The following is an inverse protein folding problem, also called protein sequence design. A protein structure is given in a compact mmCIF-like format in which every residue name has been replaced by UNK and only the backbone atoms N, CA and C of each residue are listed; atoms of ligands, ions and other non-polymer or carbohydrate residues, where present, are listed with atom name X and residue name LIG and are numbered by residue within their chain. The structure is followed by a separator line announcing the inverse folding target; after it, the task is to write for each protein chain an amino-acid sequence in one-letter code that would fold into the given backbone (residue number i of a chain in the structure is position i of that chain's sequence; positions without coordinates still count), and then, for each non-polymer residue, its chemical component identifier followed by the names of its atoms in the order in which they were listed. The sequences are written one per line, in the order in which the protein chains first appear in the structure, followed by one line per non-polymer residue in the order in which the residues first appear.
data_IF_766774522321
#
_entry.id   IF_766774522321
#
_cell.length_a   1.000
_cell.length_b   1.000
_cell.length_c   1.000
_cell.angle_alpha   90.00
_cell.angle_beta   90.00
_cell.angle_gamma   90.00
#
_symmetry.space_group_name_H-M   'P 1'
#
loop_
_entity.id
_entity.type
_entity.pdbx_description
1 polymer ?
#
# COMPACT_ATOMS: atom_id res chain seq x y z
N UNK A 1 8.86 -22.41 61.44
CA UNK A 1 7.95 -23.18 60.38
C UNK A 1 8.43 -22.56 59.46
N UNK A 2 9.46 -23.46 58.61
CA UNK A 2 9.71 -24.59 58.03
C UNK A 2 8.84 -25.23 57.43
N UNK A 3 9.28 -25.57 55.51
CA UNK A 3 9.25 -26.34 54.81
C UNK A 3 7.74 -26.62 54.42
N UNK A 4 7.61 -26.22 52.56
CA UNK A 4 8.43 -27.60 51.44
C UNK A 4 8.49 -27.25 50.55
N UNK A 5 9.61 -27.52 49.60
CA UNK A 5 9.84 -27.57 48.90
C UNK A 5 9.66 -29.26 48.06
N UNK A 6 9.38 -29.64 46.58
CA UNK A 6 8.78 -30.80 46.41
C UNK A 6 9.42 -31.05 44.84
N UNK A 7 9.54 -32.21 44.10
CA UNK A 7 10.94 -32.19 43.53
C UNK A 7 10.90 -31.76 41.81
N UNK A 8 11.79 -31.67 41.28
CA UNK A 8 12.01 -31.99 39.86
C UNK A 8 12.28 -33.70 39.36
N UNK A 9 11.51 -33.89 39.03
CA UNK A 9 11.47 -35.00 37.90
C UNK A 9 12.22 -34.98 36.49
N UNK A 10 13.42 -35.73 36.55
CA UNK A 10 14.08 -36.00 35.12
C UNK A 10 13.51 -36.72 34.37
N UNK A 11 13.80 -36.28 32.80
CA UNK A 11 12.75 -37.01 31.97
C UNK A 11 13.74 -37.32 31.20
N UNK A 12 14.43 -38.48 30.64
CA UNK A 12 15.37 -39.11 29.77
C UNK A 12 15.62 -38.51 28.47
N UNK A 13 17.20 -38.20 28.08
CA UNK A 13 17.28 -37.76 27.36
C UNK A 13 17.32 -38.86 25.66
N UNK A 14 16.29 -38.82 24.61
CA UNK A 14 16.54 -39.17 23.51
C UNK A 14 17.37 -38.73 22.79
N UNK A 15 18.48 -39.12 22.17
CA UNK A 15 19.40 -38.18 20.86
C UNK A 15 18.85 -38.53 19.80
N UNK A 16 19.09 -37.92 18.18
CA UNK A 16 19.06 -38.06 17.03
C UNK A 16 18.01 -37.93 16.42
N UNK A 17 18.01 -36.83 15.26
CA UNK A 17 18.86 -36.64 14.19
C UNK A 17 18.78 -35.76 13.53
N UNK A 18 19.69 -34.74 13.20
CA UNK A 18 20.05 -33.54 12.44
C UNK A 18 19.48 -33.98 10.38
N UNK A 19 18.67 -33.70 10.26
CA UNK A 19 18.45 -33.43 8.91
C UNK A 19 19.03 -32.03 8.16
N UNK A 20 20.13 -33.02 7.78
CA UNK A 20 21.29 -31.70 6.73
C UNK A 20 19.99 -31.64 5.57
N UNK A 21 19.67 -30.79 4.72
CA UNK A 21 19.40 -30.08 3.37
C UNK A 21 20.36 -29.85 2.70
N UNK A 22 20.72 -30.64 2.04
CA UNK A 22 21.79 -30.33 1.09
C UNK A 22 20.78 -29.73 -0.26
N UNK A 23 21.96 -28.24 -0.67
CA UNK A 23 21.41 -27.61 -1.84
C UNK A 23 21.44 -27.84 -3.34
N UNK A 24 20.38 -28.33 -4.02
CA UNK A 24 20.78 -28.77 -5.46
C UNK A 24 20.15 -27.88 -6.51
N UNK A 25 20.80 -27.42 -7.15
CA UNK A 25 20.79 -26.91 -8.40
C UNK A 25 21.93 -26.71 -9.57
N UNK A 26 21.80 -26.98 -10.71
CA UNK A 26 20.90 -26.62 -11.67
C UNK A 26 21.72 -27.88 -13.35
N UNK A 27 20.19 -28.23 -13.76
CA UNK A 27 20.64 -29.02 -14.75
C UNK A 27 19.50 -28.33 -15.94
N UNK A 28 20.20 -27.44 -17.25
CA UNK A 28 19.38 -26.79 -18.19
C UNK A 28 18.97 -27.66 -19.00
N UNK A 29 18.19 -27.33 -19.76
CA UNK A 29 17.50 -27.73 -20.97
C UNK A 29 16.68 -28.65 -21.50
N UNK A 30 15.30 -28.41 -21.80
CA UNK A 30 14.29 -29.10 -22.55
C UNK A 30 13.40 -27.85 -23.35
N UNK A 31 13.50 -28.24 -24.78
CA UNK A 31 12.43 -27.73 -25.56
C UNK A 31 11.41 -28.17 -25.73
N UNK A 32 10.51 -27.08 -25.90
CA UNK A 32 9.35 -27.23 -25.81
C UNK A 32 8.41 -26.26 -27.12
N UNK A 33 8.80 -26.27 -28.40
CA UNK A 33 8.38 -25.77 -29.77
C UNK A 33 7.53 -27.05 -30.38
N UNK A 34 6.49 -26.94 -30.91
CA UNK A 34 5.69 -27.50 -31.79
C UNK A 34 5.34 -28.96 -32.14
N UNK A 35 4.61 -29.77 -31.32
CA UNK A 35 3.52 -30.48 -31.95
C UNK A 35 1.90 -30.24 -31.51
N UNK A 36 0.88 -29.85 -32.40
CA UNK A 36 0.78 -30.31 -33.85
C UNK A 36 -0.56 -29.02 -33.80
N UNK A 37 -0.65 -28.60 -35.45
CA UNK A 37 -1.17 -28.05 -35.64
C UNK A 37 -1.88 -28.96 -37.18
N UNK A 38 -3.13 -29.68 -36.88
CA UNK A 38 -4.18 -30.45 -37.51
C UNK A 38 -4.99 -31.26 -37.12
N UNK A 39 -6.18 -30.58 -36.82
CA UNK A 39 -7.23 -31.25 -37.38
C UNK A 39 -8.54 -30.31 -37.37
N UNK A 40 -8.90 -29.42 -38.91
CA UNK A 40 -9.75 -28.59 -38.73
C UNK A 40 -11.03 -29.24 -37.93
N UNK A 41 -11.58 -28.34 -37.25
CA UNK A 41 -13.19 -28.28 -36.59
C UNK A 41 -13.17 -27.29 -35.91
N UNK A 42 -14.03 -26.27 -36.84
CA UNK A 42 -14.49 -25.15 -35.63
C UNK A 42 -15.47 -25.14 -34.98
N UNK A 43 -15.51 -25.07 -33.82
CA UNK A 43 -16.97 -24.43 -32.85
C UNK A 43 -16.79 -23.35 -32.45
N UNK A 44 -17.27 -22.52 -32.48
CA UNK A 44 -17.93 -21.35 -32.43
C UNK A 44 -18.84 -21.39 -31.19
N UNK A 45 -18.64 -21.17 -29.73
CA UNK A 45 -19.80 -21.46 -28.97
C UNK A 45 -18.82 -20.07 -27.45
N UNK A 46 -18.85 -18.92 -27.95
CA UNK A 46 -19.07 -18.07 -26.85
C UNK A 46 -19.09 -18.46 -25.45
N UNK A 47 -17.93 -17.30 -24.89
CA UNK A 47 -17.45 -17.15 -24.02
C UNK A 47 -16.82 -15.60 -23.58
N UNK A 48 -17.91 -14.97 -23.59
CA UNK A 48 -17.97 -13.24 -23.23
C UNK A 48 -17.84 -12.88 -22.10
N UNK A 49 -16.14 -13.03 -22.00
CA UNK A 49 -15.73 -12.32 -20.28
C UNK A 49 -14.54 -11.29 -20.53
N UNK A 50 -14.17 -10.94 -21.93
CA UNK A 50 -12.86 -10.08 -21.76
C UNK A 50 -13.04 -9.04 -23.05
N UNK A 51 -14.83 -9.07 -23.27
CA UNK A 51 -14.60 -7.97 -24.20
C UNK A 51 -15.25 -6.36 -23.92
N UNK A 52 -16.30 -6.47 -22.68
CA UNK A 52 -16.29 -5.53 -21.22
C UNK A 52 -15.60 -3.92 -21.15
N UNK A 53 -13.93 -4.45 -21.39
CA UNK A 53 -13.01 -3.24 -20.82
C UNK A 53 -12.41 -2.17 -21.95
N UNK A 54 -12.57 -2.61 -23.41
CA UNK A 54 -12.16 -1.93 -24.40
C UNK A 54 -12.88 -1.19 -25.54
N UNK A 55 -14.17 -1.13 -25.78
CA UNK A 55 -15.03 0.07 -25.95
C UNK A 55 -15.95 0.56 -25.64
N UNK A 56 -15.66 1.73 -25.15
CA UNK A 56 -16.98 2.99 -24.96
C UNK A 56 -15.82 4.05 -25.29
N UNK A 57 -15.99 4.68 -26.46
CA UNK A 57 -16.40 6.41 -27.47
C UNK A 57 -15.02 6.57 -27.51
N UNK A 58 -14.47 6.69 -28.47
CA UNK A 58 -15.16 7.75 -29.93
C UNK A 58 -13.72 8.54 -29.86
N UNK A 59 -13.28 8.96 -30.66
CA UNK A 59 -12.07 9.98 -30.93
C UNK A 59 -12.29 11.57 -31.15
N UNK A 60 -12.58 11.64 -30.15
CA UNK A 60 -13.18 13.28 -29.88
C UNK A 60 -12.55 14.02 -29.01
N UNK A 61 -11.29 13.15 -28.42
CA UNK A 61 -11.10 13.85 -27.05
C UNK A 61 -10.12 14.18 -27.00
N UNK A 62 -8.96 13.94 -28.77
CA UNK A 62 -7.77 14.35 -29.08
C UNK A 62 -7.77 15.97 -29.21
N UNK A 63 -8.68 16.66 -29.17
CA UNK A 63 -8.59 18.56 -29.07
C UNK A 63 -8.31 18.89 -27.91
N UNK A 64 -7.27 19.78 -27.46
CA UNK A 64 -7.41 20.63 -27.27
C UNK A 64 -7.65 21.11 -25.69
N UNK A 65 -7.30 20.91 -24.33
CA UNK A 65 -7.15 21.91 -23.34
C UNK A 65 -5.57 21.79 -23.01
N UNK A 66 -4.89 23.07 -22.95
CA UNK A 66 -4.11 22.90 -21.76
C UNK A 66 -4.75 23.04 -20.68
N UNK A 67 -3.81 22.65 -19.59
CA UNK A 67 -4.57 22.50 -18.36
C UNK A 67 -5.11 24.11 -18.12
N UNK A 68 -6.56 23.88 -17.71
CA UNK A 68 -7.49 25.23 -17.57
C UNK A 68 -6.91 25.45 -16.35
N UNK A 69 -6.33 27.23 -16.22
CA UNK A 69 -6.21 27.64 -14.59
C UNK A 69 -6.90 27.20 -13.97
N UNK A 70 -6.34 26.96 -12.31
CA UNK A 70 -7.62 26.11 -11.67
C UNK A 70 -8.38 27.56 -11.26
N UNK A 71 -9.44 26.82 -10.59
CA UNK A 71 -10.21 27.75 -10.14
C UNK A 71 -10.20 28.64 -8.96
N UNK A 72 -10.36 29.96 -8.52
CA UNK A 72 -10.08 30.31 -7.31
C UNK A 72 -10.46 29.59 -5.89
N UNK A 73 -11.83 28.68 -6.27
CA UNK A 73 -11.79 27.91 -4.97
C UNK A 73 -11.23 26.50 -5.03
N UNK A 74 -10.33 26.30 -6.41
CA UNK A 74 -9.46 25.00 -6.42
C UNK A 74 -7.80 25.77 -5.73
N UNK A 75 -7.63 26.53 -5.96
CA UNK A 75 -6.58 27.41 -5.78
C UNK A 75 -6.94 27.60 -4.01
N UNK A 76 -7.69 28.08 -2.87
CA UNK A 76 -8.03 28.23 -1.85
C UNK A 76 -8.13 26.65 -1.25
N UNK A 77 -8.56 25.38 -1.84
CA UNK A 77 -8.68 24.20 -1.41
C UNK A 77 -7.45 23.38 -1.18
N UNK A 78 -6.31 24.00 -2.48
CA UNK A 78 -4.69 23.21 -2.65
C UNK A 78 -4.20 24.07 -0.90
N UNK A 79 -4.86 25.52 -0.78
CA UNK A 79 -4.27 26.47 0.43
C UNK A 79 -4.64 25.40 1.74
N UNK A 80 -4.81 24.41 1.78
CA UNK A 80 -4.96 23.78 2.82
C UNK A 80 -4.16 22.31 3.20
N UNK A 81 -4.02 21.66 1.90
CA UNK A 81 -2.78 20.50 1.81
C UNK A 81 -1.82 21.00 0.63
N UNK A 82 -0.66 20.18 1.46
CA UNK A 82 0.14 20.39 0.11
C UNK A 82 0.93 19.11 -0.40
N UNK A 83 1.08 18.65 -1.48
CA UNK A 83 1.31 17.31 -1.85
C UNK A 83 3.01 17.50 -2.05
N UNK A 84 3.53 16.41 -1.34
CA UNK A 84 5.27 16.52 -1.11
C UNK A 84 5.75 15.20 -2.19
N UNK A 85 6.53 15.09 -2.92
CA UNK A 85 6.87 14.41 -4.08
C UNK A 85 7.27 13.16 -3.44
N UNK A 86 6.87 12.22 -4.23
CA UNK A 86 7.42 10.50 -4.02
C UNK A 86 7.95 10.02 -5.07
N UNK A 87 8.67 8.71 -4.73
CA UNK A 87 9.37 8.16 -5.83
C UNK A 87 8.58 6.88 -6.25
N UNK A 88 7.54 6.66 -5.30
CA UNK A 88 6.65 5.49 -6.26
C UNK A 88 5.35 6.21 -6.87
N UNK A 89 4.85 5.59 -8.18
CA UNK A 89 3.60 6.78 -8.50
C UNK A 89 2.09 6.18 -8.34
N UNK A 90 1.41 7.36 -7.71
CA UNK A 90 0.24 6.99 -7.06
C UNK A 90 0.23 7.21 -5.27
N UNK A 91 1.21 7.49 -4.72
CA UNK A 91 1.79 7.37 -3.60
C UNK A 91 1.66 9.31 -3.71
N UNK A 92 1.00 9.36 -2.13
CA UNK A 92 1.26 10.86 -1.71
C UNK A 92 1.68 11.48 -0.30
N UNK A 93 2.08 11.91 -0.24
CA UNK A 93 2.71 12.43 1.23
C UNK A 93 2.56 13.69 1.00
N UNK A 94 1.17 13.91 2.42
CA UNK A 94 0.43 15.03 2.48
C UNK A 94 0.88 15.94 3.66
N UNK A 95 1.43 17.38 3.40
CA UNK A 95 1.54 18.05 4.63
C UNK A 95 -0.02 18.97 4.55
N UNK A 96 -0.15 18.94 6.04
CA UNK A 96 -1.71 19.61 6.11
C UNK A 96 -0.80 20.84 6.39
N UNK A 97 -1.68 21.96 6.43
CA UNK A 97 -1.67 23.47 6.50
C UNK A 97 -1.78 23.75 8.53
N UNK A 98 -1.61 24.12 9.15
CA UNK A 98 -1.62 24.07 10.73
C UNK A 98 -1.66 25.74 10.83
N UNK A 99 -2.54 25.75 11.74
CA UNK A 99 -3.17 26.77 12.60
C UNK A 99 -2.63 26.79 13.83
N UNK A 100 -1.85 27.62 14.43
CA UNK A 100 -0.95 27.56 15.71
C UNK A 100 -1.60 29.00 16.61
N UNK A 101 -1.65 28.91 17.57
CA UNK A 101 -2.31 30.43 18.91
C UNK A 101 -1.48 29.62 19.79
N UNK A 102 -1.72 30.68 21.41
CA UNK A 102 -1.43 30.34 22.06
C UNK A 102 -2.09 29.22 23.27
N UNK A 103 -3.13 28.63 22.91
CA UNK A 103 -3.55 27.84 23.30
C UNK A 103 -3.03 25.71 22.65
N UNK A 104 -2.15 26.17 21.45
CA UNK A 104 -2.00 24.79 20.90
C UNK A 104 -2.38 25.15 19.21
N UNK A 105 -2.66 24.16 18.58
CA UNK A 105 -2.78 23.98 16.80
C UNK A 105 -3.77 23.64 16.62
N UNK A 106 -4.62 23.94 15.21
CA UNK A 106 -5.76 23.08 14.83
C UNK A 106 -5.04 22.83 13.56
N UNK A 107 -5.76 21.66 13.20
CA UNK A 107 -5.51 21.69 11.71
C UNK A 107 -6.48 20.36 11.14
N UNK A 108 -7.39 20.84 9.38
CA UNK A 108 -7.95 19.28 9.00
C UNK A 108 -6.94 18.25 9.04
N UNK A 109 -7.69 17.29 9.88
CA UNK A 109 -6.77 15.71 9.67
C UNK A 109 -7.59 15.13 8.45
N UNK A 110 -8.45 15.46 7.47
CA UNK A 110 -9.17 15.01 6.25
C UNK A 110 -10.08 16.27 5.71
N UNK A 111 -10.59 16.30 4.70
CA UNK A 111 -11.31 17.21 3.80
C UNK A 111 -11.69 16.83 2.43
N UNK A 112 -12.75 16.03 2.49
CA UNK A 112 -13.24 15.31 1.25
C UNK A 112 -12.92 16.13 -0.32
N UNK A 113 -13.48 17.26 -0.24
CA UNK A 113 -12.58 18.18 -1.47
C UNK A 113 -11.56 18.61 -1.36
N UNK A 114 -10.39 18.72 -0.47
CA UNK A 114 -9.20 18.73 -0.92
C UNK A 114 -8.32 17.76 -1.36
N UNK A 115 -8.53 16.81 -0.71
CA UNK A 115 -8.25 15.60 -0.75
C UNK A 115 -9.18 14.69 -2.70
N UNK A 116 -9.93 14.95 -3.10
CA UNK A 116 -10.26 15.08 -4.13
C UNK A 116 -9.72 15.93 -5.15
N UNK A 117 -9.27 16.86 -4.82
CA UNK A 117 -8.72 18.25 -5.93
C UNK A 117 -7.13 18.14 -5.77
N UNK A 118 -6.68 16.68 -5.19
CA UNK A 118 -5.31 16.56 -5.40
C UNK A 118 -5.36 15.17 -5.55
N UNK A 119 -6.48 14.31 -6.26
CA UNK A 119 -6.36 12.84 -6.58
C UNK A 119 -6.73 12.44 -5.87
N UNK A 120 -7.03 12.50 -4.89
CA UNK A 120 -7.71 11.78 -3.92
C UNK A 120 -9.26 11.10 -3.88
N UNK A 121 -9.66 10.39 -4.76
CA UNK A 121 -11.07 10.54 -5.05
C UNK A 121 -11.92 8.69 -4.38
N UNK A 122 -10.99 7.83 -3.63
CA UNK A 122 -11.92 6.70 -3.05
C UNK A 122 -12.24 7.49 -1.74
N UNK A 123 -13.53 6.71 -1.39
CA UNK A 123 -14.21 6.84 -0.01
C UNK A 123 -13.39 5.83 1.00
N UNK A 124 -13.32 6.53 1.93
CA UNK A 124 -12.72 6.28 3.35
C UNK A 124 -13.96 5.81 4.16
N UNK A 125 -14.53 4.76 3.98
CA UNK A 125 -14.74 4.18 5.02
C UNK A 125 -15.19 3.12 6.41
N UNK A 126 -13.23 3.61 6.61
CA UNK A 126 -13.14 2.62 8.18
C UNK A 126 -12.11 3.68 8.55
N UNK A 127 -11.95 3.98 9.91
CA UNK A 127 -10.93 4.78 10.79
C UNK A 127 -10.84 3.69 11.50
N UNK A 128 -9.32 3.51 11.63
CA UNK A 128 -8.40 2.60 13.06
C UNK A 128 -7.64 3.64 13.45
N UNK A 129 -7.43 3.39 15.02
CA UNK A 129 -6.35 3.52 15.78
C UNK A 129 -5.59 2.64 16.59
N UNK A 130 -4.45 3.07 16.47
CA UNK A 130 -3.58 1.97 17.26
C UNK A 130 -2.30 2.74 17.89
N UNK A 131 -2.02 1.68 18.64
CA UNK A 131 -1.21 2.36 20.04
C UNK A 131 0.22 1.39 20.12
N UNK A 132 1.73 1.77 20.15
CA UNK A 132 2.27 0.43 19.74
C UNK A 132 3.12 1.29 20.61
N UNK A 133 4.28 0.06 20.86
CA UNK A 133 5.59 0.28 22.03
C UNK A 133 6.92 0.46 20.94
N UNK A 134 7.75 0.95 21.73
CA UNK A 134 9.01 1.62 20.78
C UNK A 134 9.68 -0.32 20.44
N UNK A 135 10.21 -0.32 19.32
CA UNK A 135 10.30 -1.32 18.11
C UNK A 135 9.65 -2.59 17.98
N UNK A 136 8.13 -1.93 17.98
CA UNK A 136 7.08 -2.89 17.53
C UNK A 136 6.90 -2.49 15.86
N UNK A 137 7.21 -3.61 15.10
CA UNK A 137 6.69 -3.57 13.34
C UNK A 137 5.48 -4.15 13.64
N UNK A 138 4.82 -3.13 12.69
CA UNK A 138 3.23 -4.10 11.79
C UNK A 138 3.38 -3.91 10.75
N UNK A 139 2.99 -5.05 9.58
CA UNK A 139 3.03 -5.39 8.52
C UNK A 139 3.32 -6.45 7.48
N UNK A 140 3.73 -6.71 6.43
CA UNK A 140 3.52 -6.07 5.48
C UNK A 140 1.82 -6.12 4.89
N UNK A 141 0.73 -4.91 5.22
CA UNK A 141 -0.56 -5.31 5.35
C UNK A 141 -1.19 -4.84 3.60
N UNK A 142 -1.95 -5.40 3.11
CA UNK A 142 -2.86 -5.30 1.69
C UNK A 142 -3.90 -6.08 2.20
N UNK A 143 -4.70 -5.75 0.91
CA UNK A 143 -6.09 -6.13 0.76
C UNK A 143 -6.16 -6.82 -0.84
N UNK A 144 -6.25 -7.99 -0.97
CA UNK A 144 -7.16 -8.52 -2.53
C UNK A 144 -8.44 -7.51 -3.40
N UNK A 145 -8.29 -7.68 -3.92
CA UNK A 145 -9.75 -7.19 -4.87
C UNK A 145 -11.14 -6.64 -4.16
N UNK A 146 -11.52 -5.80 -3.57
CA UNK A 146 -11.69 -5.14 -4.54
C UNK A 146 -10.93 -3.78 -3.86
N UNK A 147 -9.27 -4.58 -2.71
CA UNK A 147 -8.66 -3.47 -2.73
C UNK A 147 -8.91 -2.28 -1.26
N UNK A 148 -7.79 -2.10 -0.65
CA UNK A 148 -7.83 -0.97 0.24
C UNK A 148 -7.06 0.16 0.37
N UNK A 149 -7.63 1.08 -0.01
CA UNK A 149 -6.67 2.46 0.38
C UNK A 149 -6.39 2.92 1.25
N UNK A 150 -5.66 3.27 2.05
CA UNK A 150 -5.23 4.01 3.48
C UNK A 150 -4.77 5.54 3.09
N UNK A 151 -5.65 6.23 4.53
CA UNK A 151 -5.01 7.67 4.58
C UNK A 151 -4.37 7.50 6.70
N UNK A 152 -2.73 7.34 6.00
CA UNK A 152 -2.31 7.03 7.65
C UNK A 152 -1.84 8.27 8.00
N UNK A 153 -1.53 8.64 9.40
CA UNK A 153 -1.12 9.81 10.14
C UNK A 153 -0.39 9.25 11.71
N UNK A 154 0.46 9.72 12.02
CA UNK A 154 1.24 9.75 13.34
C UNK A 154 0.24 10.45 14.29
N UNK A 155 -0.68 10.51 14.96
CA UNK A 155 -1.34 11.18 16.38
C UNK A 155 -0.65 11.17 17.34
N UNK A 156 0.56 10.64 17.95
CA UNK A 156 1.48 10.94 18.63
C UNK A 156 2.73 9.90 18.96
N UNK A 157 3.77 10.66 19.17
CA UNK A 157 4.94 10.17 19.17
C UNK A 157 5.13 10.03 17.72
N UNK A 158 6.60 9.44 17.17
CA UNK A 158 6.81 8.80 15.48
C UNK A 158 7.27 7.27 14.83
N UNK A 159 6.98 7.42 13.62
CA UNK A 159 7.09 6.31 12.99
C UNK A 159 7.68 6.37 11.50
N UNK A 160 8.41 5.14 11.75
CA UNK A 160 8.60 5.37 10.09
C UNK A 160 7.76 4.16 9.17
N UNK A 161 7.01 5.07 8.62
CA UNK A 161 5.96 4.22 7.71
C UNK A 161 6.73 3.86 6.61
N UNK A 162 6.29 2.84 6.05
CA UNK A 162 7.02 1.86 4.79
C UNK A 162 5.66 1.28 3.91
N UNK A 163 6.42 1.62 2.54
CA UNK A 163 5.05 0.88 1.19
C UNK A 163 5.87 0.78 0.59
N UNK A 164 5.14 -0.55 -0.15
CA UNK A 164 5.92 -1.25 -0.99
C UNK A 164 4.82 -1.56 -2.49
N UNK A 165 5.31 -1.43 -3.39
CA UNK A 165 4.74 -1.28 -4.87
C UNK A 165 4.38 -3.02 -5.32
N UNK A 166 2.96 -3.75 -4.99
CA UNK A 166 2.49 -4.73 -5.59
C UNK A 166 2.00 -4.85 -6.61
N UNK A 167 1.81 -3.88 -7.38
CA UNK A 167 1.11 -3.90 -8.65
C UNK A 167 1.45 -4.65 -9.68
N UNK A 168 1.46 -5.98 -9.83
CA UNK A 168 2.30 -7.00 -11.17
C UNK A 168 1.69 -5.87 -12.56
N UNK A 169 3.17 -5.45 -12.84
CA UNK A 169 3.45 -5.06 -14.27
C UNK A 169 3.37 -3.25 -13.98
N UNK A 170 3.41 -2.86 -12.87
CA UNK A 170 3.90 -1.35 -12.71
C UNK A 170 5.68 -1.59 -12.87
N UNK A 171 6.02 -0.21 -13.34
CA UNK A 171 7.59 -0.06 -13.22
C UNK A 171 8.51 0.40 -12.28
N UNK A 172 7.42 0.27 -11.32
CA UNK A 172 8.20 0.38 -10.32
C UNK A 172 7.91 -0.77 -9.10
N UNK A 173 7.72 -1.77 -9.42
CA UNK A 173 7.03 -3.30 -8.95
C UNK A 173 8.15 -3.54 -8.00
N UNK A 174 7.66 -4.17 -6.47
CA UNK A 174 8.49 -4.02 -5.77
C UNK A 174 10.00 -3.57 -4.98
N UNK A 175 9.61 -1.95 -5.82
CA UNK A 175 10.20 -0.62 -5.32
C UNK A 175 9.35 -0.28 -4.07
N UNK A 176 10.41 0.21 -3.00
CA UNK A 176 9.90 0.32 -1.70
C UNK A 176 10.09 1.94 -1.41
N UNK A 177 8.95 2.55 -0.52
CA UNK A 177 9.71 3.71 0.33
C UNK A 177 9.74 3.56 1.12
N UNK A 178 10.07 4.88 1.98
CA UNK A 178 9.72 5.25 3.85
C UNK A 178 9.72 6.41 3.94
N UNK A 179 8.33 6.75 5.04
CA UNK A 179 8.08 8.04 5.17
C UNK A 179 8.41 8.35 6.51
N UNK A 180 9.29 9.45 7.47
CA UNK A 180 8.69 9.62 8.73
C UNK A 180 7.09 10.30 8.81
N UNK A 181 6.17 9.91 10.04
CA UNK A 181 5.46 10.39 10.37
C UNK A 181 5.09 10.88 12.24
N UNK A 182 5.01 11.87 12.19
CA UNK A 182 5.03 12.23 13.59
C UNK A 182 3.87 13.02 14.12
N UNK A 183 3.60 13.68 15.34
CA UNK A 183 3.37 14.84 15.92
C UNK A 183 3.69 15.63 15.90
N UNK A 184 4.97 15.96 15.15
CA UNK A 184 5.40 17.66 15.36
C UNK A 184 5.00 17.91 13.58
N UNK A 185 5.46 16.97 12.56
CA UNK A 185 5.03 17.27 11.28
C UNK A 185 3.90 17.03 10.59
N UNK A 186 3.01 16.50 11.25
CA UNK A 186 1.56 16.62 11.13
C UNK A 186 1.32 15.49 9.86
N UNK A 187 2.62 14.83 9.16
CA UNK A 187 2.04 14.74 8.01
C UNK A 187 1.26 13.20 7.57
N UNK A 188 0.81 12.94 6.62
CA UNK A 188 -0.63 11.80 6.06
C UNK A 188 0.73 11.42 5.13
N UNK A 189 0.16 10.00 5.34
CA UNK A 189 0.13 9.07 3.99
C UNK A 189 -0.67 8.59 3.37
N UNK A 190 -1.04 8.74 1.99
CA UNK A 190 -1.78 8.44 1.18
C UNK A 190 -1.21 6.92 0.71
N UNK A 191 -2.13 5.77 1.17
CA UNK A 191 -1.00 4.64 -0.11
C UNK A 191 -2.96 4.28 -0.99
N UNK A 192 -2.27 4.16 -2.04
CA UNK A 192 -3.49 3.69 -3.09
C UNK A 192 -3.88 2.47 -2.90
N UNK A 193 -4.73 1.90 -3.93
CA UNK A 193 -4.48 0.53 -3.53
C UNK A 193 -3.88 -0.50 -4.65
N UNK A 194 -3.34 -1.51 -4.34
CA UNK A 194 -2.35 -2.08 -4.64
C UNK A 194 -0.58 -1.87 -4.44
N UNK A 195 -1.19 -1.25 -3.35
CA UNK A 195 0.27 -1.18 -2.09
C UNK A 195 0.37 -2.18 -0.49
N UNK A 196 1.44 -2.68 -0.54
CA UNK A 196 1.76 -3.26 1.02
C UNK A 196 1.99 -2.08 1.74
N UNK A 197 1.47 -2.45 3.06
CA UNK A 197 2.04 -0.96 4.06
C UNK A 197 2.10 -1.75 5.49
N UNK A 198 3.35 -1.00 6.31
CA UNK A 198 3.74 -1.42 7.71
C UNK A 198 4.19 -0.06 8.01
N UNK A 199 4.64 -0.31 9.00
CA UNK A 199 5.36 0.61 9.95
C UNK A 199 6.06 0.20 10.78
N UNK A 200 7.10 1.29 11.65
CA UNK A 200 8.38 1.15 12.87
C UNK A 200 7.97 1.94 13.64
N UNK A 201 7.61 1.96 15.07
CA UNK A 201 8.20 3.02 16.70
C UNK A 201 9.43 3.16 16.77
#
# INVERSE_FOLDING_TARGET
MERSEAPLERGGARQREHATVERAEPSAARDDHAVAAVLGARIDADHDHCRWILRARSDAFARRLAPAKPSPARLALAAVIEILPTRLPGLKLIQPRVFGDERGFFHETYRRDAYTAAGIDCEFVQDNHSRSRRGVVRGMHFALPPGQAKLVRCAHGKIVDIVVDIRRGSPTYGQWEAFELDDENLRQLFVPVGFAHGFCV
#
